data_IF_491275505099
#
_entry.id   IF_491275505099
#
_cell.length_a   1.000
_cell.length_b   1.000
_cell.length_c   1.000
_cell.angle_alpha   90.00
_cell.angle_beta   90.00
_cell.angle_gamma   90.00
#
_symmetry.space_group_name_H-M   'P 1'
#
loop_
_entity.id
_entity.type
_entity.pdbx_description
1 polymer ?
#
# COMPACT_ATOMS: atom_id res chain seq x y z
N UNK A 1 -1.67 -4.02 -13.43
CA UNK A 1 -1.46 -3.56 -12.38
C UNK A 1 -2.27 -2.71 -12.85
N UNK A 2 -3.42 -2.06 -12.03
CA UNK A 2 -4.73 -0.45 -12.24
C UNK A 2 -3.63 0.35 -11.73
N UNK A 3 -3.73 1.66 -12.19
CA UNK A 3 -3.18 3.06 -11.86
C UNK A 3 -4.41 3.04 -10.59
N UNK A 4 -5.47 2.81 -10.87
CA UNK A 4 -6.65 2.84 -9.15
C UNK A 4 -5.49 2.15 -8.08
N UNK A 5 -5.33 1.06 -8.00
CA UNK A 5 -4.46 -0.46 -6.96
C UNK A 5 -3.25 0.69 -6.37
N UNK A 6 -2.99 1.53 -7.76
CA UNK A 6 -1.32 2.96 -6.86
C UNK A 6 -1.55 3.58 -6.53
N UNK A 7 -2.94 4.05 -6.81
CA UNK A 7 -3.46 5.34 -6.24
C UNK A 7 -3.85 5.46 -4.87
N UNK A 8 -4.31 4.00 -4.30
CA UNK A 8 -5.06 3.28 -3.16
C UNK A 8 -4.10 3.27 -2.60
N UNK A 9 -2.99 2.12 -2.86
CA UNK A 9 -1.84 2.17 -1.65
C UNK A 9 -1.21 3.54 -1.37
N UNK A 10 -0.74 4.11 -2.47
CA UNK A 10 -0.39 5.49 -2.01
C UNK A 10 -0.92 6.45 -0.88
N UNK A 11 -2.00 6.09 -1.10
CA UNK A 11 -2.79 7.08 0.24
C UNK A 11 -3.21 6.66 1.40
N UNK A 12 -3.13 5.46 1.17
CA UNK A 12 -2.76 4.79 2.71
C UNK A 12 -1.30 4.77 3.39
N UNK A 13 -0.24 4.66 2.25
CA UNK A 13 0.81 4.79 3.12
C UNK A 13 1.30 6.55 3.25
N UNK A 14 0.74 7.11 2.47
CA UNK A 14 0.35 8.87 2.46
C UNK A 14 -0.19 9.09 4.33
N UNK A 15 -1.84 8.36 4.36
CA UNK A 15 -2.20 8.88 5.60
C UNK A 15 -1.64 7.96 6.21
N UNK A 16 -0.93 6.98 6.76
CA UNK A 16 -0.85 5.81 8.00
C UNK A 16 -1.52 5.02 7.70
N UNK A 17 -3.00 5.11 7.23
CA UNK A 17 -4.31 4.19 7.11
C UNK A 17 -4.50 3.18 8.07
N UNK A 18 -3.80 2.31 7.97
CA UNK A 18 -3.51 0.89 8.30
C UNK A 18 -2.53 1.19 9.79
N UNK A 19 -2.77 2.33 10.53
CA UNK A 19 -1.93 2.53 12.14
C UNK A 19 -2.90 1.97 12.89
N UNK A 20 -2.74 1.24 13.67
CA UNK A 20 -3.30 0.42 14.87
C UNK A 20 -4.03 -0.65 14.58
N UNK A 21 -3.92 -1.19 13.60
CA UNK A 21 -5.11 -2.03 12.43
C UNK A 21 -4.21 -3.42 12.83
N UNK A 22 -4.61 -4.36 13.97
CA UNK A 22 -4.15 -5.43 13.98
C UNK A 22 -4.36 -6.58 13.32
N UNK A 23 -5.42 -6.49 12.42
CA UNK A 23 -5.60 -7.78 11.77
C UNK A 23 -5.69 -7.79 10.15
N UNK A 24 -5.26 -8.53 9.40
CA UNK A 24 -4.41 -8.23 8.08
C UNK A 24 -6.33 -8.37 7.54
N UNK A 25 -7.14 -8.92 7.77
CA UNK A 25 -8.70 -8.85 7.32
C UNK A 25 -9.24 -8.20 7.62
N UNK A 26 -9.04 -6.76 8.56
CA UNK A 26 -9.87 -5.85 8.75
C UNK A 26 -9.52 -5.05 7.67
N UNK A 27 -11.18 -4.25 6.91
CA UNK A 27 -11.27 -2.88 6.32
C UNK A 27 -10.85 -1.89 6.92
N UNK A 28 -9.75 -1.28 6.07
CA UNK A 28 -9.61 0.34 6.19
C UNK A 28 -10.26 1.05 4.98
N UNK A 29 -10.59 2.49 5.48
CA UNK A 29 -11.20 3.43 4.40
C UNK A 29 -9.69 3.68 3.27
N UNK A 30 -9.84 3.43 2.31
CA UNK A 30 -8.77 4.02 1.57
C UNK A 30 -8.86 5.66 1.98
N UNK A 31 -8.35 6.27 2.35
CA UNK A 31 -8.19 8.19 2.14
C UNK A 31 -8.28 8.67 1.11
N UNK A 32 -8.62 10.13 0.89
CA UNK A 32 -8.24 10.72 -0.37
C UNK A 32 -8.97 10.62 -1.84
N UNK A 33 -9.81 10.12 -1.75
CA UNK A 33 -10.97 9.29 -2.97
C UNK A 33 -12.19 9.88 -2.45
N UNK A 34 -12.94 10.39 -2.93
CA UNK A 34 -14.47 11.36 -3.97
C UNK A 34 -15.50 9.91 -3.26
N UNK A 35 -14.97 8.64 -3.71
CA UNK A 35 -16.23 7.74 -2.78
C UNK A 35 -15.22 6.63 -2.01
N UNK A 36 -15.93 6.09 -1.35
CA UNK A 36 -15.65 5.07 -0.01
C UNK A 36 -15.25 3.78 -0.39
N UNK A 37 -13.92 3.58 -0.31
CA UNK A 37 -13.28 2.46 -1.00
C UNK A 37 -12.54 2.10 0.24
N UNK A 38 -13.13 0.37 0.28
CA UNK A 38 -12.36 -0.01 1.82
C UNK A 38 -11.53 -0.92 1.51
N UNK A 39 -10.47 -1.53 1.97
CA UNK A 39 -9.45 -2.58 1.41
C UNK A 39 -8.80 -3.27 2.71
N UNK A 40 -8.70 -4.70 2.58
CA UNK A 40 -7.61 -5.10 4.05
C UNK A 40 -6.33 -5.47 3.88
N UNK A 41 -5.54 -5.34 4.50
CA UNK A 41 -4.07 -5.49 4.70
C UNK A 41 -3.84 -6.44 3.84
N UNK A 42 -4.36 -7.94 4.10
CA UNK A 42 -4.33 -8.87 2.89
C UNK A 42 -4.48 -8.48 1.17
N UNK A 43 -5.85 -7.71 0.80
CA UNK A 43 -6.19 -7.66 -0.12
C UNK A 43 -4.86 -6.47 -0.68
N UNK A 44 -4.02 -5.39 -0.03
CA UNK A 44 -3.25 -4.63 -0.52
C UNK A 44 -1.97 -5.39 -0.56
N UNK A 45 -1.80 -6.52 0.10
CA UNK A 45 -0.38 -7.04 0.06
C UNK A 45 -0.22 -8.22 -1.28
N UNK A 46 -1.51 -8.70 -1.91
CA UNK A 46 -1.78 -9.19 -3.03
C UNK A 46 -1.68 -8.17 -4.28
N UNK A 47 -1.35 -6.68 -3.94
CA UNK A 47 -1.28 -6.05 -4.79
C UNK A 47 0.19 -5.16 -5.48
N UNK A 48 1.20 -5.69 -4.65
CA UNK A 48 2.70 -5.22 -4.63
C UNK A 48 3.44 -6.41 -4.57
N UNK A 49 3.90 -7.38 -3.55
CA UNK A 49 4.24 -8.30 -3.49
C UNK A 49 4.55 -9.51 -4.78
N UNK A 50 3.67 -9.72 -5.25
CA UNK A 50 3.71 -10.80 -6.36
C UNK A 50 3.78 -10.22 -8.00
N UNK A 51 4.84 -9.13 -7.70
CA UNK A 51 5.55 -8.29 -9.06
C UNK A 51 6.77 -8.22 -8.90
N UNK A 52 7.70 -9.08 -9.26
CA UNK A 52 8.89 -8.67 -9.31
C UNK A 52 9.92 -7.49 -9.46
N UNK A 53 9.22 -6.87 -10.01
CA UNK A 53 9.63 -5.20 -10.40
C UNK A 53 9.97 -4.55 -9.49
N UNK A 54 8.68 -4.32 -8.74
CA UNK A 54 8.27 -3.72 -7.54
C UNK A 54 8.48 -3.96 -6.43
N UNK A 55 9.16 -5.49 -6.57
CA UNK A 55 10.16 -5.66 -5.23
C UNK A 55 11.65 -5.19 -5.41
N UNK A 56 11.88 -4.76 -6.91
CA UNK A 56 13.59 -4.82 -7.02
C UNK A 56 13.12 -3.08 -6.60
N UNK A 57 12.23 -2.45 -7.16
CA UNK A 57 12.13 -0.95 -6.82
C UNK A 57 11.90 -0.71 -5.26
N UNK A 58 11.21 -1.38 -4.94
CA UNK A 58 11.15 -1.16 -3.30
C UNK A 58 12.88 -1.62 -2.90
N UNK A 59 13.56 -1.98 -3.24
CA UNK A 59 14.88 -2.98 -2.60
C UNK A 59 15.91 -1.67 -3.09
N UNK A 60 15.65 -0.89 -4.29
CA UNK A 60 15.84 -0.10 -4.93
C UNK A 60 16.39 1.28 -3.95
N UNK A 61 14.71 1.57 -3.62
CA UNK A 61 14.64 2.31 -3.00
C UNK A 61 15.43 2.97 -1.77
N UNK A 62 14.95 1.63 -0.90
CA UNK A 62 15.41 0.98 0.53
C UNK A 62 17.10 1.43 0.32
N UNK A 63 17.36 0.66 -0.74
CA UNK A 63 18.80 1.24 -0.53
C UNK A 63 19.64 2.28 -0.89
N UNK A 64 18.63 3.38 -1.19
CA UNK A 64 18.88 4.76 -1.30
C UNK A 64 18.67 5.71 -0.46
N UNK A 65 18.02 5.19 0.07
CA UNK A 65 17.11 6.08 1.53
C UNK A 65 17.89 5.51 3.23
N UNK A 66 17.56 4.41 2.93
CA UNK A 66 18.55 3.39 4.37
C UNK A 66 19.61 3.87 4.98
N UNK A 67 20.30 4.64 3.82
CA UNK A 67 21.87 5.28 4.86
C UNK A 67 21.84 6.43 5.33
N UNK A 68 20.64 6.82 5.47
CA UNK A 68 21.03 8.50 5.77
C UNK A 68 20.86 8.60 7.37
#
# INVERSE_FOLDING_TARGET
>A
MCAFCLLCQHNIERFNAYDGVANDHELVVVPGLEKRIEVSRAQAFWLFWEIPEFKKFADDVEQVFGQG
#
